data_IF_663169572483
#
_entry.id   IF_663169572483
#
_cell.length_a   1.000
_cell.length_b   1.000
_cell.length_c   1.000
_cell.angle_alpha   90.00
_cell.angle_beta   90.00
_cell.angle_gamma   90.00
#
_symmetry.space_group_name_H-M   'P 1'
#
loop_
_entity.id
_entity.type
_entity.pdbx_description
1 polymer ?
#
# COMPACT_ATOMS: atom_id res chain seq x y z
N UNK A 1 -2.62 -1.17 -16.30
CA UNK A 1 -2.89 -2.13 -15.23
C UNK A 1 -2.18 -1.80 -14.22
N UNK A 2 -2.22 -1.50 -12.77
CA UNK A 2 -1.30 -1.51 -12.15
C UNK A 2 -0.22 -2.90 -12.47
N UNK A 3 1.04 -2.17 -11.49
CA UNK A 3 2.00 -3.37 -12.01
C UNK A 3 2.95 -3.72 -11.00
N UNK A 4 2.27 -2.59 -9.37
CA UNK A 4 3.04 -2.40 -8.08
C UNK A 4 2.19 -1.82 -7.47
N UNK A 5 2.34 -2.40 -5.89
CA UNK A 5 1.07 -1.72 -4.63
C UNK A 5 2.20 -0.95 -4.11
N UNK A 6 1.72 -0.21 -3.54
CA UNK A 6 2.84 0.88 -2.48
C UNK A 6 1.79 1.12 -1.37
N UNK A 7 2.68 1.23 -0.51
CA UNK A 7 2.22 1.17 1.05
C UNK A 7 2.63 2.58 1.42
N UNK A 8 1.87 3.73 1.75
CA UNK A 8 2.15 4.85 2.18
C UNK A 8 1.81 5.31 3.52
N UNK A 9 2.09 6.28 4.41
CA UNK A 9 1.50 7.16 5.45
C UNK A 9 0.38 8.48 5.04
N UNK A 10 -0.27 8.38 5.06
CA UNK A 10 -1.04 9.42 4.57
C UNK A 10 -0.82 10.61 5.36
N UNK A 11 -0.62 11.65 4.72
CA UNK A 11 -0.13 12.97 5.14
C UNK A 11 -0.75 13.87 6.24
N UNK A 12 -1.76 13.16 6.48
CA UNK A 12 -2.60 13.83 7.37
C UNK A 12 -3.51 12.50 8.43
N UNK A 13 -3.58 13.24 9.57
CA UNK A 13 -4.82 11.57 10.15
C UNK A 13 -4.05 10.48 10.63
N UNK A 14 -2.15 10.11 10.64
CA UNK A 14 -1.63 9.01 10.72
C UNK A 14 -2.50 7.32 10.47
N UNK A 15 -2.84 7.85 8.93
CA UNK A 15 -3.28 6.74 8.38
C UNK A 15 -2.50 5.86 7.55
N UNK A 16 -2.58 5.03 6.80
CA UNK A 16 -2.15 4.04 5.89
C UNK A 16 -2.73 4.27 4.41
N UNK A 17 -2.35 4.37 3.76
CA UNK A 17 -3.05 4.40 2.08
C UNK A 17 -2.25 3.44 1.51
N UNK A 18 -3.06 2.27 0.59
CA UNK A 18 -2.33 1.41 -0.35
C UNK A 18 -2.73 1.65 -1.60
N UNK A 19 -1.84 2.44 -2.02
CA UNK A 19 -1.89 2.80 -3.90
C UNK A 19 -1.82 1.73 -4.92
N UNK A 20 -2.25 1.81 -5.80
CA UNK A 20 -1.67 0.79 -7.09
C UNK A 20 -1.19 1.64 -7.93
N UNK A 21 -0.27 1.51 -8.77
CA UNK A 21 0.51 2.09 -9.57
C UNK A 21 0.84 1.37 -10.94
N UNK A 22 0.81 2.22 -12.06
CA UNK A 22 0.54 3.65 -12.18
C UNK A 22 -1.14 3.57 -11.97
N UNK A 23 -1.67 4.96 -11.43
CA UNK A 23 -3.20 4.62 -10.89
C UNK A 23 -3.69 4.76 -11.96
N UNK A 24 -4.92 4.29 -11.62
CA UNK A 24 -6.19 3.99 -12.56
C UNK A 24 -7.59 4.03 -11.62
N UNK A 25 -8.80 4.33 -12.13
CA UNK A 25 -10.15 4.96 -11.78
C UNK A 25 -10.31 3.44 -11.41
N UNK A 26 -10.07 2.29 -11.95
CA UNK A 26 -10.84 1.36 -11.78
C UNK A 26 -9.89 0.00 -11.03
N UNK A 27 -8.47 0.78 -10.23
CA UNK A 27 -7.64 0.42 -9.01
C UNK A 27 -8.22 2.28 -7.94
N UNK A 28 -8.88 2.02 -7.35
CA UNK A 28 -8.77 3.33 -6.24
C UNK A 28 -7.50 2.83 -5.33
N UNK A 29 -6.85 3.98 -4.11
CA UNK A 29 -6.41 3.11 -3.46
C UNK A 29 -7.15 3.43 -2.38
N UNK A 30 -6.63 2.52 -0.91
CA UNK A 30 -7.76 2.12 -0.06
C UNK A 30 -6.75 2.85 1.28
N UNK A 31 -7.82 3.20 2.28
CA UNK A 31 -7.10 3.87 3.26
C UNK A 31 -7.38 2.98 4.81
N UNK A 32 -6.45 2.44 5.43
CA UNK A 32 -6.45 1.91 6.76
C UNK A 32 -5.95 2.58 7.65
N UNK A 33 -6.46 2.25 9.15
CA UNK A 33 -6.34 3.09 10.10
C UNK A 33 -4.98 2.45 10.83
N UNK A 34 -4.43 0.84 10.97
CA UNK A 34 -3.94 0.42 11.48
C UNK A 34 -2.52 -0.14 9.67
N UNK A 35 -1.08 -0.02 10.33
CA UNK A 35 -0.22 -0.64 9.32
C UNK A 35 -0.58 -2.19 8.77
N UNK A 36 -0.91 -2.79 9.69
CA UNK A 36 -0.96 -4.01 9.81
C UNK A 36 -1.96 -4.87 8.76
N UNK A 37 -3.46 -3.40 8.98
CA UNK A 37 -4.54 -4.02 7.72
C UNK A 37 -4.27 -3.55 6.11
N UNK A 38 -3.00 -2.39 6.20
CA UNK A 38 -2.98 -1.68 4.74
C UNK A 38 -1.93 -3.25 4.26
N UNK A 39 -1.30 -3.65 5.03
CA UNK A 39 -0.01 -4.82 4.94
C UNK A 39 -0.81 -6.10 4.43
N UNK A 40 -2.08 -5.94 5.09
CA UNK A 40 -2.55 -7.53 4.82
C UNK A 40 -3.27 -7.45 3.11
N UNK A 41 -4.10 -6.25 2.92
CA UNK A 41 -4.38 -5.86 1.98
C UNK A 41 -3.70 -6.01 0.29
N UNK A 42 -2.17 -5.62 0.96
CA UNK A 42 -1.06 -5.05 -0.45
C UNK A 42 -1.07 -6.89 -0.14
N UNK A 43 -0.41 -7.49 0.86
CA UNK A 43 -0.08 -9.18 0.36
C UNK A 43 -1.04 -9.83 -0.17
N UNK A 44 -2.26 -9.17 0.07
CA UNK A 44 -3.49 -10.38 -0.32
C UNK A 44 -3.70 -9.70 -2.21
N UNK A 45 -3.33 -8.66 -2.10
CA UNK A 45 -3.29 -8.49 -3.69
C UNK A 45 -2.25 -8.81 -4.42
N UNK A 46 -0.80 -8.66 -3.71
CA UNK A 46 -0.11 -9.45 -4.04
C UNK A 46 -0.35 -10.63 -4.57
N UNK A 47 -0.57 -11.71 -3.61
CA UNK A 47 -0.95 -13.33 -4.54
C UNK A 47 -2.16 -13.03 -5.23
N UNK A 48 -3.32 -12.02 -5.52
CA UNK A 48 -3.74 -13.02 -6.48
C UNK A 48 -3.07 -11.97 -7.84
N UNK A 49 -2.28 -11.28 -7.66
CA UNK A 49 -1.56 -10.67 -9.17
C UNK A 49 -0.34 -10.32 -9.75
N UNK A 50 0.57 -11.28 -8.49
CA UNK A 50 2.10 -11.05 -8.89
C UNK A 50 2.83 -9.50 -8.81
N UNK A 51 1.69 -8.32 -8.54
CA UNK A 51 2.02 -6.99 -8.46
C UNK A 51 3.40 -6.99 -7.14
N UNK A 52 4.18 -6.90 -6.86
CA UNK A 52 5.52 -6.23 -5.90
C UNK A 52 4.89 -5.18 -4.79
N UNK A 53 4.91 -5.82 -3.86
CA UNK A 53 4.65 -4.49 -2.42
C UNK A 53 5.50 -3.49 -2.04
N UNK A 54 6.00 -2.47 -1.98
CA UNK A 54 6.85 -1.63 -1.93
C UNK A 54 5.69 -0.60 -0.39
N UNK A 55 6.67 -1.36 0.84
CA UNK A 55 6.30 -0.37 2.04
C UNK A 55 7.05 0.69 2.28
N UNK A 56 6.70 1.55 2.15
CA UNK A 56 7.42 2.98 2.35
C UNK A 56 6.90 3.96 3.88
N UNK A 57 6.27 2.81 4.88
CA UNK A 57 5.84 3.08 6.01
C UNK A 57 7.15 2.92 7.17
N UNK A 58 8.05 2.43 6.62
CA UNK A 58 9.24 2.43 7.57
C UNK A 58 9.93 3.71 7.55
N UNK A 59 10.15 4.61 8.66
CA UNK A 59 10.90 4.09 10.01
C UNK A 59 11.88 2.42 9.76
N UNK A 60 12.16 2.78 8.08
CA UNK A 60 13.71 1.73 7.68
C UNK A 60 14.53 2.38 7.56
N UNK A 61 14.82 2.99 8.53
CA UNK A 61 16.43 3.64 8.88
C UNK A 61 16.49 2.68 9.84
N UNK A 62 18.03 1.91 10.01
CA UNK A 62 18.80 1.01 10.57
C UNK A 62 18.34 1.81 12.27
N UNK A 63 18.65 0.55 12.53
CA UNK A 63 18.96 0.00 14.14
C UNK A 63 19.37 1.56 15.34
#
# INVERSE_FOLDING_TARGET
>A
MPDQIVISKAAIGGRFLVSFEPRSVSWPSLEFRHHGEAKRCADARHAAHGWPVIDQTAEGGEA
#
